data_IF_499060231335
#
_entry.id   IF_499060231335
#
_cell.length_a   1.000
_cell.length_b   1.000
_cell.length_c   1.000
_cell.angle_alpha   90.00
_cell.angle_beta   90.00
_cell.angle_gamma   90.00
#
_symmetry.space_group_name_H-M   'P 1'
#
loop_
_entity.id
_entity.type
_entity.pdbx_description
1 polymer ?
#
# COMPACT_ATOMS: atom_id res chain seq x y z
N UNK A 1 17.85 7.09 9.66
CA UNK A 1 17.03 5.43 10.49
C UNK A 1 15.72 5.18 10.07
N UNK A 2 15.52 4.34 9.20
CA UNK A 2 13.86 4.06 9.28
C UNK A 2 13.61 2.76 10.10
N UNK A 3 12.79 3.32 10.94
CA UNK A 3 12.01 2.42 11.88
C UNK A 3 10.91 1.56 11.19
N UNK A 4 11.64 0.77 10.30
CA UNK A 4 10.22 -0.23 9.21
C UNK A 4 10.04 -1.33 10.37
N UNK A 5 8.93 -1.62 10.82
CA UNK A 5 8.92 -2.55 11.67
C UNK A 5 9.33 -4.18 11.04
N UNK A 6 10.55 -4.43 11.47
CA UNK A 6 10.74 -6.06 11.12
C UNK A 6 10.09 -7.11 11.83
N UNK A 7 8.99 -6.63 12.79
CA UNK A 7 8.05 -7.79 13.20
C UNK A 7 6.73 -7.32 13.23
N UNK A 8 5.69 -8.50 13.56
CA UNK A 8 4.44 -7.89 14.19
C UNK A 8 4.02 -6.40 14.70
N UNK A 9 3.84 -5.78 14.14
CA UNK A 9 3.65 -4.19 15.12
C UNK A 9 1.93 -4.08 14.56
N UNK A 10 1.93 -3.16 15.82
CA UNK A 10 0.39 -2.87 15.84
C UNK A 10 0.46 -1.43 15.22
N UNK A 11 -1.14 -1.13 14.68
CA UNK A 11 -1.29 -0.48 13.35
C UNK A 11 -2.96 -0.20 13.94
N UNK A 12 -2.70 1.56 14.58
CA UNK A 12 -4.31 1.83 15.10
C UNK A 12 -4.92 2.46 13.67
N UNK A 13 -6.13 2.46 13.89
CA UNK A 13 -6.57 2.85 12.98
C UNK A 13 -7.31 4.61 13.41
N UNK A 14 -6.93 4.94 13.97
CA UNK A 14 -7.30 5.96 15.00
C UNK A 14 -6.09 7.16 14.18
N UNK A 15 -4.58 6.69 13.44
CA UNK A 15 -3.62 7.53 13.46
C UNK A 15 -3.42 7.51 12.05
N UNK A 16 -2.77 8.54 10.96
CA UNK A 16 -2.36 8.21 10.02
C UNK A 16 -1.01 7.10 10.03
N UNK A 17 -1.18 6.94 8.74
CA UNK A 17 -0.38 5.23 8.22
C UNK A 17 1.20 5.92 7.60
N UNK A 18 2.04 6.53 7.61
CA UNK A 18 3.28 7.41 7.14
C UNK A 18 4.35 6.49 7.00
N UNK A 19 4.59 6.19 5.47
CA UNK A 19 6.04 5.62 5.29
C UNK A 19 7.26 6.39 4.69
N UNK A 20 8.27 6.20 5.33
CA UNK A 20 9.28 6.98 4.61
C UNK A 20 10.13 6.14 3.54
N UNK A 21 10.88 6.56 2.60
CA UNK A 21 11.69 5.84 2.35
C UNK A 21 12.88 6.44 1.34
N UNK A 22 14.12 6.31 0.89
CA UNK A 22 15.10 6.52 0.41
C UNK A 22 14.75 6.73 -1.24
N UNK A 23 14.38 8.03 -1.95
CA UNK A 23 14.24 8.15 -3.23
C UNK A 23 14.79 7.78 -4.71
N UNK A 24 14.56 7.39 -5.72
CA UNK A 24 15.40 7.11 -6.54
C UNK A 24 15.09 7.62 -7.26
N UNK A 25 15.85 8.78 -8.10
CA UNK A 25 16.00 9.18 -9.27
C UNK A 25 15.95 8.93 -10.63
N UNK A 26 15.90 7.45 -10.87
CA UNK A 26 15.75 6.76 -12.00
C UNK A 26 14.34 6.42 -12.24
N UNK A 27 13.53 6.55 -10.64
CA UNK A 27 11.75 5.99 -10.93
C UNK A 27 11.41 7.11 -10.38
N UNK A 28 10.16 7.31 -11.63
CA UNK A 28 9.01 8.46 -11.27
C UNK A 28 7.90 8.15 -10.26
N UNK A 29 7.84 6.51 -10.18
CA UNK A 29 6.65 6.77 -9.48
C UNK A 29 6.90 5.27 -8.14
N UNK A 30 6.45 5.06 -7.01
CA UNK A 30 6.40 4.36 -6.54
C UNK A 30 4.88 3.75 -5.44
N UNK A 31 4.84 2.39 -5.40
CA UNK A 31 3.49 1.66 -5.03
C UNK A 31 3.34 1.11 -3.66
N UNK A 32 2.36 1.79 -3.11
CA UNK A 32 1.91 1.28 -1.58
C UNK A 32 0.91 -0.32 -1.81
N UNK A 33 0.61 -0.66 -1.33
CA UNK A 33 -0.69 -1.57 -1.02
C UNK A 33 -0.56 -2.35 0.40
N UNK A 34 -1.86 -2.10 0.76
CA UNK A 34 -1.81 -1.96 2.01
C UNK A 34 -3.46 -2.99 2.43
N UNK A 35 -3.61 -4.29 2.55
CA UNK A 35 -4.49 -5.26 2.55
C UNK A 35 -4.59 -6.11 4.05
N UNK A 36 -6.30 -5.58 4.29
CA UNK A 36 -6.93 -6.50 5.18
C UNK A 36 -7.96 -7.74 4.66
N UNK A 37 -7.90 -8.64 4.98
CA UNK A 37 -8.30 -10.17 4.64
C UNK A 37 -9.83 -9.79 4.56
N UNK A 38 -10.76 -9.83 3.44
CA UNK A 38 -12.06 -9.43 3.74
C UNK A 38 -12.52 -8.81 3.35
N UNK A 39 -11.57 -7.69 3.01
CA UNK A 39 -11.70 -5.84 2.44
C UNK A 39 -10.68 -5.86 1.53
N UNK A 40 -11.45 -4.94 0.97
CA UNK A 40 -10.47 -3.99 -0.41
C UNK A 40 -8.97 -3.76 0.10
N UNK A 41 -8.56 -3.95 -0.78
CA UNK A 41 -6.93 -3.47 -0.38
C UNK A 41 -7.19 -1.62 -0.60
N UNK A 42 -5.54 -0.91 0.22
CA UNK A 42 -5.95 0.22 -0.25
C UNK A 42 -4.47 0.19 -1.11
N UNK A 43 -5.01 0.76 -2.24
CA UNK A 43 -3.62 0.93 -3.43
C UNK A 43 -3.18 2.16 -3.55
N UNK A 44 -1.83 3.11 -3.62
CA UNK A 44 -1.85 4.26 -3.71
C UNK A 44 -0.56 4.29 -4.62
N UNK A 45 -0.72 4.65 -5.72
CA UNK A 45 0.48 5.28 -6.70
C UNK A 45 1.05 6.55 -6.57
N UNK A 46 2.05 7.25 -5.98
CA UNK A 46 2.70 8.03 -5.39
C UNK A 46 4.01 8.69 -6.31
N UNK A 47 4.85 9.66 -6.48
CA UNK A 47 5.99 10.32 -6.85
C UNK A 47 6.83 9.07 -6.25
N UNK A 48 7.96 9.19 -6.54
CA UNK A 48 8.84 8.47 -5.85
C UNK A 48 9.79 9.39 -5.19
N UNK A 49 9.36 10.34 -4.18
CA UNK A 49 9.72 11.55 -3.64
C UNK A 49 9.92 11.09 -1.99
N UNK A 50 10.47 9.82 -1.44
CA UNK A 50 10.55 9.30 -0.01
C UNK A 50 9.71 9.67 1.32
N UNK A 51 8.45 10.02 0.91
CA UNK A 51 7.36 9.95 1.83
C UNK A 51 6.03 9.74 1.41
N UNK A 52 4.84 8.87 1.77
CA UNK A 52 3.42 8.86 1.84
C UNK A 52 2.88 8.53 2.93
N UNK A 53 1.49 9.54 3.06
CA UNK A 53 0.80 9.19 3.93
C UNK A 53 -0.87 8.52 3.54
N UNK A 54 -1.03 7.81 4.61
CA UNK A 54 -2.38 7.49 4.43
C UNK A 54 -3.08 8.21 5.39
N UNK A 55 -4.39 8.66 4.94
CA UNK A 55 -5.54 8.94 5.66
C UNK A 55 -5.94 8.06 6.80
N UNK A 56 -5.95 8.28 7.74
CA UNK A 56 -6.64 7.30 8.77
C UNK A 56 -7.79 6.71 8.13
N UNK A 57 -8.86 7.92 7.55
CA UNK A 57 -10.21 7.53 7.01
C UNK A 57 -10.35 6.47 5.86
N UNK A 58 -8.98 6.07 5.34
CA UNK A 58 -9.24 5.19 4.41
C UNK A 58 -9.06 3.78 4.91
N UNK A 59 -8.72 3.39 6.40
CA UNK A 59 -8.71 2.41 7.07
C UNK A 59 -10.05 1.70 7.85
N UNK A 60 -11.39 2.90 7.28
CA UNK A 60 -12.45 2.91 8.06
C UNK A 60 -13.09 1.13 8.32
N UNK A 61 -12.92 0.66 6.65
CA UNK A 61 -13.27 -0.84 6.56
C UNK A 61 -12.50 -1.81 7.45
N UNK A 62 -11.12 -1.33 7.81
CA UNK A 62 -10.45 -2.30 8.14
C UNK A 62 -10.77 -3.11 9.54
N UNK A 63 -10.84 -4.06 9.65
CA UNK A 63 -10.98 -5.33 11.00
C UNK A 63 -9.97 -5.09 12.06
N UNK A 64 -11.08 -4.29 13.68
CA UNK A 64 -9.54 -4.81 14.51
C UNK A 64 -9.84 -6.20 15.29
N UNK A 65 -8.21 -5.98 15.62
CA UNK A 65 -7.88 -7.89 15.75
C UNK A 65 -6.96 -8.34 14.70
N UNK A 66 -6.98 -8.13 13.14
CA UNK A 66 -6.68 -8.35 12.18
C UNK A 66 -5.38 -8.29 11.52
N UNK A 67 -4.50 -9.35 11.20
CA UNK A 67 -2.92 -9.19 10.53
C UNK A 67 -3.38 -8.10 9.23
N UNK A 68 -2.87 -7.55 8.81
CA UNK A 68 -2.73 -6.47 7.44
C UNK A 68 -1.08 -6.61 6.91
N UNK A 69 -1.55 -6.78 5.63
CA UNK A 69 -0.17 -7.22 4.83
C UNK A 69 -0.01 -5.97 3.58
N UNK A 70 1.18 -4.98 4.44
CA UNK A 70 1.45 -3.82 3.30
C UNK A 70 2.86 -4.39 2.76
N UNK A 71 2.91 -4.01 1.13
CA UNK A 71 3.60 -3.68 0.31
C UNK A 71 4.19 -2.73 0.02
N UNK A 72 5.33 -2.24 -0.05
CA UNK A 72 5.97 -1.10 -1.15
C UNK A 72 6.78 -1.55 -2.31
N UNK A 73 6.91 -0.73 -3.30
CA UNK A 73 7.83 -1.36 -4.34
C UNK A 73 7.54 0.14 -5.47
N UNK A 74 8.75 -0.07 -6.32
CA UNK A 74 8.81 0.53 -7.54
C UNK A 74 9.12 -0.26 -8.38
N UNK A 75 8.28 0.02 -9.82
CA UNK A 75 8.43 -1.18 -10.66
C UNK A 75 7.51 -0.64 -11.56
N UNK A 76 6.66 -1.35 -12.77
CA UNK A 76 6.20 -0.89 -13.97
C UNK A 76 4.65 -1.25 -13.39
N UNK A 77 3.82 -0.12 -14.04
CA UNK A 77 2.52 -0.68 -14.07
C UNK A 77 1.65 -0.71 -15.50
N UNK A 78 1.30 -1.73 -15.82
CA UNK A 78 -0.09 -1.57 -16.96
C UNK A 78 -0.99 -1.89 -16.56
N UNK A 79 -1.82 -0.78 -17.23
CA UNK A 79 -3.57 -1.07 -17.02
C UNK A 79 -4.03 -1.27 -18.16
N UNK A 80 -4.92 -2.71 -18.01
CA UNK A 80 -6.28 -2.96 -18.97
C UNK A 80 -7.34 -2.64 -18.59
N UNK A 81 -8.63 -2.64 -19.86
CA UNK A 81 -9.57 -2.54 -19.68
C UNK A 81 -10.10 -3.85 -20.04
N UNK A 82 -10.99 -4.85 -18.65
CA UNK A 82 -11.63 -5.82 -19.71
C UNK A 82 -13.21 -5.74 -19.09
N UNK A 83 -13.95 -6.08 -20.15
CA UNK A 83 -15.30 -6.15 -20.78
C UNK A 83 -15.40 -4.76 -22.04
N UNK A 84 -16.99 -4.49 -22.20
CA UNK A 84 -17.11 -3.75 -23.08
C UNK A 84 -19.00 -2.73 -22.08
N UNK A 85 -18.68 -1.65 -22.81
CA UNK A 85 -19.72 -0.45 -22.43
C UNK A 85 -19.64 -0.31 -20.86
N UNK A 86 -20.93 -0.27 -20.26
CA UNK A 86 -21.07 0.36 -18.83
C UNK A 86 -20.66 -0.61 -17.89
N UNK A 87 -20.13 -2.22 -18.21
CA UNK A 87 -19.39 -3.50 -17.54
C UNK A 87 -18.07 -3.12 -17.12
N UNK A 88 -17.57 -2.07 -18.19
CA UNK A 88 -16.05 -1.76 -18.25
C UNK A 88 -15.19 -2.02 -17.32
N UNK A 89 -14.32 -3.01 -16.79
CA UNK A 89 -13.45 -3.04 -15.54
C UNK A 89 -11.95 -2.43 -15.70
N UNK A 90 -11.94 -1.55 -15.36
CA UNK A 90 -10.09 -0.86 -15.57
C UNK A 90 -9.08 -2.75 -14.37
N UNK A 91 -8.40 -3.06 -14.89
CA UNK A 91 -7.33 -4.13 -13.94
C UNK A 91 -6.08 -3.55 -14.41
N UNK A 92 -5.64 -3.10 -13.26
CA UNK A 92 -4.36 -2.93 -13.29
C UNK A 92 -3.18 -3.72 -12.58
N UNK A 93 -2.35 -4.36 -13.25
CA UNK A 93 -1.13 -5.11 -12.89
C UNK A 93 0.04 -4.05 -12.67
N UNK A 94 0.59 -4.01 -11.39
CA UNK A 94 1.78 -4.00 -10.62
C UNK A 94 3.02 -4.78 -10.25
N UNK A 95 3.84 -4.54 -11.11
CA UNK A 95 4.88 -5.34 -10.94
C UNK A 95 6.16 -4.21 -9.83
N UNK A 96 5.83 -4.53 -9.15
CA UNK A 96 7.05 -4.19 -8.17
C UNK A 96 7.81 -4.95 -7.93
N UNK A 97 9.31 -4.61 -8.44
CA UNK A 97 10.39 -4.95 -8.31
C UNK A 97 11.10 -5.24 -6.57
N UNK A 98 10.68 -6.42 -6.18
CA UNK A 98 11.31 -6.29 -4.39
C UNK A 98 11.86 -5.44 -3.79
N UNK A 99 11.18 -4.33 -3.20
CA UNK A 99 11.87 -3.30 -2.39
C UNK A 99 11.60 -3.49 -0.81
N UNK A 100 12.61 -3.56 -0.08
CA UNK A 100 12.63 -4.06 1.49
C UNK A 100 11.95 -3.89 2.28
N UNK A 101 10.87 -3.83 1.55
CA UNK A 101 9.26 -3.21 2.53
C UNK A 101 8.12 -4.06 2.42
N UNK A 102 8.36 -5.55 2.66
CA UNK A 102 7.23 -6.25 3.17
C UNK A 102 6.81 -6.42 4.83
N UNK A 103 5.48 -6.60 5.20
CA UNK A 103 5.60 -6.52 6.84
C UNK A 103 4.13 -6.67 6.78
N UNK A 104 3.99 -7.53 8.56
CA UNK A 104 2.39 -7.46 8.70
C UNK A 104 2.61 -6.55 9.51
N UNK A 105 1.09 -6.32 9.91
CA UNK A 105 0.85 -5.33 11.13
C UNK A 105 -0.42 -5.80 11.64
N UNK A 106 -0.78 -5.77 13.00
CA UNK A 106 -1.88 -6.28 13.56
C UNK A 106 -2.77 -4.85 13.84
N UNK A 107 -4.15 -4.65 13.14
CA UNK A 107 -5.06 -4.10 13.16
C UNK A 107 -5.49 -3.44 14.41
N UNK A 108 -5.57 -2.30 14.87
CA UNK A 108 -5.81 -1.97 16.64
C UNK A 108 -6.61 -0.85 16.58
N UNK A 109 -7.27 -0.80 17.77
CA UNK A 109 -8.58 0.55 17.66
C UNK A 109 -7.26 1.96 17.58
#
# INVERSE_FOLDING_TARGET
MTSIPERSDYFSKSQDFEVTWVDDPNIEKAYLVICNPGVPCIFKEVPDNGYLKVDKSEFADFQVGTEVFFRFGRGDYHCFYQGSGADQKKICLVSMGVSNLTGFLEVVE
#
